data_IF_713092001395
#
_entry.id   IF_713092001395
#
_cell.length_a   1.000
_cell.length_b   1.000
_cell.length_c   1.000
_cell.angle_alpha   90.00
_cell.angle_beta   90.00
_cell.angle_gamma   90.00
#
_symmetry.space_group_name_H-M   'P 1'
#
loop_
_entity.id
_entity.type
_entity.pdbx_description
1 polymer ?
#
# COMPACT_ATOMS: atom_id res chain seq x y z
N UNK A 1 -32.32 19.70 26.66
CA UNK A 1 -32.33 20.33 25.27
C UNK A 1 -31.17 19.99 24.60
N UNK A 2 -31.47 19.04 23.20
CA UNK A 2 -31.01 18.90 22.45
C UNK A 2 -30.98 19.03 21.15
N UNK A 3 -30.84 20.55 20.69
CA UNK A 3 -31.06 20.77 18.97
C UNK A 3 -30.53 20.19 18.08
N UNK A 4 -31.63 19.62 17.41
CA UNK A 4 -31.07 18.67 15.81
C UNK A 4 -31.09 19.97 14.69
N UNK A 5 -30.15 19.46 14.02
CA UNK A 5 -30.46 20.45 12.35
C UNK A 5 -28.97 19.27 11.31
N UNK A 6 -29.06 18.46 10.86
CA UNK A 6 -30.12 18.79 9.40
C UNK A 6 -29.51 18.91 8.05
N UNK A 7 -28.98 17.63 7.25
CA UNK A 7 -29.46 18.10 5.75
C UNK A 7 -28.44 16.74 5.64
N UNK A 8 -28.90 15.58 5.36
CA UNK A 8 -28.67 14.64 4.26
C UNK A 8 -28.60 15.17 2.68
N UNK A 9 -27.88 14.99 1.80
CA UNK A 9 -27.92 15.30 0.60
C UNK A 9 -27.50 13.84 0.03
N UNK A 10 -28.51 13.16 -0.50
CA UNK A 10 -28.67 12.22 -1.43
C UNK A 10 -27.90 12.28 -2.94
N UNK A 11 -27.24 11.37 -2.82
CA UNK A 11 -26.59 11.27 -4.31
C UNK A 11 -26.72 9.22 -4.67
N UNK A 12 -27.73 9.14 -5.52
CA UNK A 12 -28.51 7.87 -5.64
C UNK A 12 -26.77 7.60 -6.92
N UNK A 13 -26.05 6.09 -6.25
CA UNK A 13 -25.52 5.54 -7.01
C UNK A 13 -26.14 4.25 -7.97
N UNK A 14 -27.23 4.24 -9.18
CA UNK A 14 -27.69 3.21 -9.73
C UNK A 14 -26.61 2.17 -9.46
N UNK A 15 -26.76 1.06 -8.61
CA UNK A 15 -26.19 -0.37 -9.06
C UNK A 15 -27.25 -1.64 -10.09
N UNK A 16 -26.31 -1.54 -10.76
CA UNK A 16 -27.02 -2.73 -11.91
C UNK A 16 -26.68 -3.88 -11.05
N UNK A 17 -27.75 -4.27 -11.16
CA UNK A 17 -28.11 -5.61 -10.54
C UNK A 17 -28.16 -6.58 -11.19
N UNK A 18 -27.26 -7.73 -12.11
CA UNK A 18 -26.99 -8.72 -12.19
C UNK A 18 -27.54 -9.80 -11.87
N UNK A 19 -28.30 -10.75 -12.13
CA UNK A 19 -28.51 -12.06 -11.96
C UNK A 19 -29.58 -11.87 -10.75
N UNK A 20 -30.83 -12.99 -11.11
CA UNK A 20 -30.68 -13.80 -12.21
C UNK A 20 -32.10 -14.82 -12.00
N UNK A 21 -32.89 -15.63 -12.55
CA UNK A 21 -33.84 -16.31 -12.22
C UNK A 21 -34.94 -16.40 -11.53
N UNK A 22 -36.16 -16.58 -12.46
CA UNK A 22 -37.43 -16.73 -11.92
C UNK A 22 -37.69 -17.86 -11.00
N UNK A 23 -38.55 -17.84 -9.77
CA UNK A 23 -38.77 -18.79 -8.95
C UNK A 23 -39.70 -18.02 -7.80
N UNK A 24 -40.81 -17.77 -7.83
CA UNK A 24 -41.86 -17.69 -6.98
C UNK A 24 -41.68 -17.88 -5.37
N UNK A 25 -42.61 -16.64 -5.26
CA UNK A 25 -43.12 -16.02 -4.17
C UNK A 25 -43.18 -16.90 -2.74
N UNK A 26 -43.02 -15.65 -1.66
CA UNK A 26 -43.33 -16.02 -0.30
C UNK A 26 -42.14 -14.70 0.63
N UNK A 27 -43.12 -14.09 1.41
CA UNK A 27 -41.94 -12.36 1.87
C UNK A 27 -41.98 -13.39 3.48
N UNK A 28 -40.92 -13.10 4.05
CA UNK A 28 -40.37 -13.08 5.30
C UNK A 28 -39.33 -12.02 5.54
N UNK A 29 -39.80 -10.79 6.41
CA UNK A 29 -38.54 -9.68 6.51
C UNK A 29 -37.96 -10.15 7.65
N UNK A 30 -36.29 -10.79 7.15
CA UNK A 30 -35.61 -11.39 8.16
C UNK A 30 -34.34 -9.75 7.92
N UNK A 31 -34.66 -8.82 9.14
CA UNK A 31 -33.98 -8.00 9.41
C UNK A 31 -32.24 -8.47 9.36
N UNK A 32 -31.43 -7.84 8.13
CA UNK A 32 -29.81 -7.97 7.70
C UNK A 32 -29.38 -7.47 8.60
N UNK A 33 -29.15 -8.53 9.95
CA UNK A 33 -28.21 -8.25 10.58
C UNK A 33 -26.55 -7.80 9.67
N UNK A 34 -25.89 -6.57 10.01
CA UNK A 34 -24.92 -6.28 9.58
C UNK A 34 -23.78 -7.64 9.79
N UNK A 35 -23.47 -8.36 8.53
CA UNK A 35 -22.04 -9.20 8.77
C UNK A 35 -21.52 -8.63 9.44
N UNK A 36 -20.01 -8.69 10.09
CA UNK A 36 -18.86 -8.07 10.48
C UNK A 36 -17.97 -8.14 9.12
N UNK A 37 -17.93 -6.97 8.73
CA UNK A 37 -17.11 -6.80 7.94
C UNK A 37 -15.90 -7.68 7.85
N UNK A 38 -15.56 -8.95 7.65
CA UNK A 38 -14.37 -9.56 7.67
C UNK A 38 -13.09 -8.87 7.75
N UNK A 39 -12.63 -8.85 8.84
CA UNK A 39 -10.99 -8.32 8.89
C UNK A 39 -10.28 -9.09 7.97
N UNK A 40 -10.17 -8.11 6.97
CA UNK A 40 -9.08 -8.73 6.00
C UNK A 40 -7.49 -9.40 6.99
N UNK A 41 -7.44 -10.29 6.64
CA UNK A 41 -6.63 -10.98 7.58
C UNK A 41 -4.99 -10.23 7.48
N UNK A 42 -4.26 -9.65 8.05
CA UNK A 42 -3.23 -8.88 7.57
C UNK A 42 -1.98 -9.57 6.90
N UNK A 43 -1.36 -9.66 6.11
CA UNK A 43 -0.35 -9.97 5.65
C UNK A 43 0.73 -10.15 6.68
N UNK A 44 1.39 -11.42 6.46
CA UNK A 44 2.70 -11.75 7.06
C UNK A 44 3.70 -11.15 6.87
N UNK A 45 4.17 -11.25 7.83
CA UNK A 45 5.62 -10.29 6.81
C UNK A 45 6.55 -11.47 6.50
N UNK A 46 6.49 -12.59 6.39
CA UNK A 46 6.69 -13.46 5.04
C UNK A 46 6.37 -12.73 3.28
N UNK A 47 5.17 -12.58 3.83
CA UNK A 47 4.39 -12.37 2.83
C UNK A 47 4.65 -10.93 2.15
N UNK A 48 4.97 -10.33 3.14
CA UNK A 48 4.69 -8.71 2.66
C UNK A 48 6.19 -8.77 2.15
N UNK A 49 7.38 -8.78 3.00
CA UNK A 49 8.55 -9.05 2.51
C UNK A 49 8.66 -9.36 0.65
N UNK A 50 8.19 -11.08 0.55
CA UNK A 50 8.40 -11.54 -0.95
C UNK A 50 7.60 -10.14 -1.82
N UNK A 51 6.64 -9.87 -1.21
CA UNK A 51 5.93 -8.83 -1.89
C UNK A 51 6.40 -7.49 -2.47
N UNK A 52 7.28 -7.03 -1.37
CA UNK A 52 8.05 -6.11 -1.42
C UNK A 52 9.64 -6.43 -2.17
N UNK A 53 10.08 -7.50 -2.08
CA UNK A 53 11.27 -7.41 -3.06
C UNK A 53 10.94 -7.96 -4.35
N UNK A 54 9.53 -8.75 -4.66
CA UNK A 54 8.78 -8.95 -6.06
C UNK A 54 8.81 -7.49 -6.66
N UNK A 55 8.18 -6.58 -5.89
CA UNK A 55 7.93 -5.17 -6.33
C UNK A 55 8.85 -4.55 -6.52
N UNK A 56 10.58 -4.62 -6.38
CA UNK A 56 11.61 -3.81 -6.28
C UNK A 56 12.69 -4.55 -7.21
N UNK A 57 12.34 -5.60 -7.75
CA UNK A 57 12.61 -6.35 -8.67
C UNK A 57 12.25 -6.11 -9.85
N UNK A 58 11.25 -5.04 -10.43
CA UNK A 58 10.65 -4.60 -11.37
C UNK A 58 10.82 -3.01 -11.66
N UNK A 59 11.27 -2.58 -10.53
CA UNK A 59 11.79 -0.86 -10.01
C UNK A 59 12.17 -0.56 -11.78
N UNK A 60 13.24 -1.05 -12.41
CA UNK A 60 13.99 -0.96 -13.34
C UNK A 60 13.90 -1.81 -14.44
N UNK A 61 12.80 -1.80 -14.84
CA UNK A 61 12.14 -2.22 -16.25
C UNK A 61 12.00 -0.92 -16.97
N UNK A 62 13.29 -1.28 -17.69
CA UNK A 62 13.75 -0.12 -18.88
C UNK A 62 12.13 0.71 -19.92
N UNK A 63 11.15 0.34 -19.78
CA UNK A 63 10.11 0.84 -20.81
C UNK A 63 9.32 1.62 -19.92
N UNK A 64 9.03 1.88 -18.76
CA UNK A 64 8.60 2.81 -18.51
C UNK A 64 9.06 4.12 -17.29
N UNK A 65 10.17 3.88 -16.75
CA UNK A 65 10.94 5.13 -16.05
C UNK A 65 12.06 5.46 -16.40
N UNK A 66 11.75 6.66 -17.89
CA UNK A 66 12.68 7.22 -18.53
C UNK A 66 13.77 8.12 -17.66
N UNK A 67 14.44 8.65 -18.36
CA UNK A 67 15.07 9.82 -17.83
C UNK A 67 14.40 11.31 -16.70
N UNK A 68 13.49 11.59 -17.60
CA UNK A 68 12.92 12.67 -17.77
C UNK A 68 11.77 12.59 -16.86
N UNK A 69 11.60 14.04 -16.40
CA UNK A 69 11.05 14.42 -14.73
C UNK A 69 9.47 13.78 -15.13
N UNK A 70 8.61 13.06 -13.81
CA UNK A 70 7.52 12.91 -13.89
C UNK A 70 7.13 11.76 -14.31
N UNK A 71 8.08 11.48 -15.52
CA UNK A 71 8.04 9.33 -15.92
C UNK A 71 8.13 8.40 -14.80
N UNK A 72 8.35 8.61 -13.90
CA UNK A 72 8.46 7.59 -12.44
C UNK A 72 7.74 7.80 -11.50
N UNK A 73 6.93 8.89 -11.27
CA UNK A 73 5.54 8.93 -10.26
C UNK A 73 5.24 7.65 -9.90
N UNK A 74 4.41 6.87 -10.69
CA UNK A 74 3.67 5.66 -10.23
C UNK A 74 4.93 4.81 -10.07
N UNK A 75 5.55 4.13 -10.48
CA UNK A 75 6.39 3.60 -9.78
C UNK A 75 7.19 4.10 -8.34
N UNK A 76 7.55 5.33 -8.40
CA UNK A 76 7.96 5.84 -6.97
C UNK A 76 6.28 5.68 -5.67
N UNK A 77 5.45 5.62 -6.34
CA UNK A 77 4.02 5.98 -5.61
C UNK A 77 3.87 3.87 -4.73
N UNK A 78 3.62 3.78 -6.33
CA UNK A 78 3.94 1.79 -6.01
C UNK A 78 4.99 1.32 -4.82
N UNK A 79 6.14 1.88 -4.94
CA UNK A 79 7.56 1.49 -4.10
C UNK A 79 7.04 2.11 -2.99
N UNK A 80 7.04 2.85 -2.37
CA UNK A 80 6.08 3.52 -0.81
C UNK A 80 4.74 3.18 -0.94
N UNK A 81 3.95 2.98 -1.34
CA UNK A 81 2.96 1.89 -0.74
C UNK A 81 3.41 0.65 -0.52
N UNK A 82 4.21 -0.20 -1.30
CA UNK A 82 4.89 -1.39 -0.64
C UNK A 82 5.42 -1.43 0.75
N UNK A 83 6.44 -0.57 0.57
CA UNK A 83 7.28 -0.24 1.95
C UNK A 83 6.85 0.04 3.02
N UNK A 84 5.69 0.78 2.77
CA UNK A 84 4.22 0.86 4.20
C UNK A 84 3.76 -0.40 4.31
N UNK A 85 3.26 -1.32 3.42
CA UNK A 85 2.70 -2.50 4.01
C UNK A 85 3.68 -3.54 4.50
N UNK A 86 4.52 -3.29 3.61
CA UNK A 86 5.96 -4.22 4.68
C UNK A 86 6.09 -3.17 6.19
N UNK A 87 6.52 -2.53 6.26
CA UNK A 87 6.48 -1.16 7.69
C UNK A 87 5.41 -2.04 8.56
N UNK A 88 3.78 -2.01 7.99
CA UNK A 88 2.97 -2.82 8.89
C UNK A 88 2.91 -4.19 9.28
N UNK A 89 3.59 -5.26 8.28
CA UNK A 89 3.33 -6.66 8.49
C UNK A 89 4.81 -6.71 9.62
N UNK A 90 6.10 -5.76 9.72
CA UNK A 90 7.00 -5.63 10.53
C UNK A 90 6.28 -5.32 11.73
N UNK A 91 5.38 -4.22 12.06
CA UNK A 91 4.96 -3.86 13.30
C UNK A 91 4.05 -5.13 13.99
N UNK A 92 3.54 -5.33 13.24
CA UNK A 92 2.41 -6.44 13.37
C UNK A 92 3.54 -7.83 14.16
N UNK A 93 4.69 -7.94 13.45
CA UNK A 93 5.64 -8.91 13.64
C UNK A 93 5.67 -9.13 15.63
N UNK A 94 5.95 -10.10 16.08
CA UNK A 94 6.30 -9.91 17.26
C UNK A 94 7.50 -11.47 17.98
N UNK A 95 8.23 -12.33 16.55
CA UNK A 95 9.08 -12.82 16.90
C UNK A 95 10.54 -12.13 17.48
N UNK A 96 11.00 -11.06 16.72
CA UNK A 96 11.69 -9.74 17.00
C UNK A 96 11.24 -9.02 17.53
N UNK A 97 12.05 -8.17 18.18
CA UNK A 97 12.10 -6.75 18.91
C UNK A 97 12.26 -5.88 18.12
N UNK A 98 11.28 -4.60 18.43
CA UNK A 98 11.13 -3.43 17.45
C UNK A 98 13.28 -2.74 16.81
N UNK A 99 14.05 -2.67 17.97
CA UNK A 99 14.80 -2.25 17.59
C UNK A 99 15.79 -3.22 16.68
N UNK A 100 15.32 -5.29 15.98
CA UNK A 100 15.44 -5.68 14.96
C UNK A 100 15.24 -4.86 13.57
N UNK A 101 14.48 -3.86 13.72
CA UNK A 101 13.64 -3.41 12.14
C UNK A 101 14.00 -2.09 12.13
N UNK A 102 15.61 -1.38 13.10
CA UNK A 102 15.48 0.02 13.35
C UNK A 102 16.08 0.63 11.66
N UNK A 103 16.96 -0.23 11.46
CA UNK A 103 17.89 -0.03 9.76
C UNK A 103 16.62 -0.24 8.74
N UNK A 104 15.75 -1.15 8.58
CA UNK A 104 15.04 -1.15 7.77
C UNK A 104 14.12 -0.09 7.86
N UNK A 105 13.56 0.43 9.01
CA UNK A 105 12.71 1.72 8.93
C UNK A 105 13.44 2.69 8.36
N UNK A 106 14.35 2.85 8.74
CA UNK A 106 15.44 4.31 8.52
C UNK A 106 15.16 4.27 6.44
N UNK A 107 15.15 2.98 6.20
CA UNK A 107 15.68 2.95 4.77
C UNK A 107 13.69 3.36 4.24
N UNK A 108 12.85 2.79 4.77
CA UNK A 108 11.08 3.35 4.32
C UNK A 108 11.28 4.88 4.98
N UNK A 109 11.92 4.91 5.73
CA UNK A 109 11.61 6.86 5.75
C UNK A 109 12.03 7.63 4.40
N UNK A 110 13.23 7.22 4.37
CA UNK A 110 14.31 7.97 3.16
C UNK A 110 13.42 7.77 1.97
N UNK A 111 12.32 6.39 1.97
CA UNK A 111 11.45 6.27 0.74
C UNK A 111 10.63 7.33 0.81
N UNK A 112 10.10 7.67 2.19
CA UNK A 112 8.72 8.10 2.69
C UNK A 112 9.28 9.61 2.49
N UNK A 113 10.41 10.17 2.32
CA UNK A 113 10.85 11.69 2.52
C UNK A 113 11.15 12.04 0.99
N UNK A 114 11.99 10.86 0.67
CA UNK A 114 12.34 11.07 -0.93
C UNK A 114 10.69 11.74 -2.05
N UNK A 115 9.88 10.24 -1.31
CA UNK A 115 8.16 10.60 -2.39
C UNK A 115 7.26 11.75 -1.73
N UNK A 116 8.06 12.22 -0.58
CA UNK A 116 7.39 13.54 0.02
C UNK A 116 7.65 15.14 -0.88
N UNK A 117 8.76 14.82 -1.86
CA UNK A 117 8.77 15.92 -2.41
C UNK A 117 7.43 16.53 -3.65
N UNK A 118 6.88 15.44 -3.78
CA UNK A 118 5.86 15.47 -4.43
C UNK A 118 5.81 15.62 -6.09
N UNK A 119 6.60 14.93 -6.18
CA UNK A 119 6.94 15.50 -7.80
C UNK A 119 7.99 14.09 -8.22
N UNK A 120 7.99 13.69 -9.61
CA UNK A 120 8.88 12.69 -9.92
C UNK A 120 9.86 13.47 -10.57
N UNK A 121 11.09 14.05 -9.75
CA UNK A 121 12.46 15.08 -10.41
C UNK A 121 13.35 14.23 -11.60
N UNK A 122 12.86 13.75 -12.07
CA UNK A 122 13.69 13.33 -12.97
C UNK A 122 15.35 12.69 -12.90
N UNK A 123 15.58 11.45 -13.54
CA UNK A 123 16.97 10.84 -13.15
C UNK A 123 18.37 11.85 -12.96
N UNK A 124 18.23 12.78 -13.79
CA UNK A 124 19.71 13.42 -14.30
C UNK A 124 19.16 15.11 -13.32
N UNK A 125 18.17 15.27 -12.85
CA UNK A 125 18.28 16.23 -11.57
C UNK A 125 19.59 16.40 -10.81
N UNK A 126 19.96 17.56 -10.30
CA UNK A 126 20.81 17.83 -9.56
C UNK A 126 20.29 17.71 -7.94
N UNK A 127 18.98 17.45 -7.89
CA UNK A 127 18.48 16.88 -6.34
C UNK A 127 17.32 16.12 -6.71
N UNK A 128 17.69 14.97 -7.57
CA UNK A 128 16.50 14.10 -7.92
C UNK A 128 16.36 13.12 -6.80
N UNK A 129 14.86 13.25 -6.62
CA UNK A 129 14.45 12.04 -5.38
C UNK A 129 14.36 10.69 -5.69
N UNK A 130 14.75 10.20 -6.62
CA UNK A 130 14.75 8.52 -7.49
C UNK A 130 15.63 8.06 -6.70
N UNK A 131 16.64 8.14 -6.05
CA UNK A 131 17.90 7.55 -5.46
C UNK A 131 17.07 7.66 -3.77
N UNK A 132 16.62 8.56 -3.81
CA UNK A 132 15.89 8.28 -1.84
C UNK A 132 14.52 7.51 -1.92
N UNK A 133 13.90 7.14 -3.21
CA UNK A 133 12.87 6.01 -2.98
C UNK A 133 13.20 4.43 -3.50
N UNK A 134 14.29 4.48 -4.67
CA UNK A 134 14.43 3.14 -5.60
C UNK A 134 15.56 2.63 -4.94
N UNK A 135 17.11 3.68 -4.57
CA UNK A 135 17.89 2.93 -4.07
C UNK A 135 17.52 2.83 -2.71
N UNK A 136 16.88 3.29 -1.78
CA UNK A 136 16.45 2.85 -0.33
C UNK A 136 15.58 1.49 -0.66
N UNK A 137 14.48 1.50 -1.50
CA UNK A 137 13.77 0.13 -1.87
C UNK A 137 15.11 -0.96 -2.31
N UNK A 138 15.87 -0.47 -3.00
CA UNK A 138 17.14 -1.95 -3.36
C UNK A 138 17.47 -1.85 -2.08
N UNK A 139 18.18 -0.97 -0.83
CA UNK A 139 19.21 -1.45 -0.19
C UNK A 139 18.13 -2.12 0.97
N UNK A 140 17.02 -1.51 0.59
CA UNK A 140 16.04 -2.63 1.97
C UNK A 140 15.97 -4.13 1.25
N UNK A 141 15.57 -3.99 0.37
CA UNK A 141 15.83 -5.69 -0.24
C UNK A 141 16.93 -6.17 0.35
N UNK A 142 18.41 -5.47 -0.27
CA UNK A 142 19.59 -5.92 0.37
C UNK A 142 19.20 -6.48 2.36
N UNK A 143 18.89 -5.54 2.88
CA UNK A 143 18.53 -5.73 4.42
C UNK A 143 17.91 -6.96 4.69
N UNK A 144 16.87 -6.73 3.62
CA UNK A 144 15.78 -7.85 4.01
C UNK A 144 16.65 -9.44 4.03
N UNK A 145 16.85 -9.73 2.36
CA UNK A 145 17.65 -10.76 2.66
C UNK A 145 19.21 -11.39 3.58
N UNK A 146 19.50 -10.11 3.92
CA UNK A 146 20.87 -10.05 5.31
C UNK A 146 20.12 -10.31 6.25
N UNK A 147 19.16 -10.52 6.60
CA UNK A 147 18.31 -10.52 7.72
C UNK A 147 17.27 -11.12 7.94
N UNK A 148 16.58 -12.53 7.45
CA UNK A 148 15.49 -13.12 7.04
C UNK A 148 15.26 -13.52 8.47
N UNK A 149 13.97 -13.23 8.72
CA UNK A 149 13.22 -14.20 10.09
C UNK A 149 12.14 -14.97 9.48
N UNK A 150 12.17 -15.86 10.25
CA UNK A 150 11.59 -17.64 10.15
C UNK A 150 9.88 -17.26 10.53
#
# INVERSE_FOLDING_TARGET
MIKGWGAAANITFVAVAVMGVSGCGGEAEAEVKKSPAASATALSVGDATTAFQDMAGTLYLDGECTKEAGTCWDRMTTAVKSARDLRKAMNAEKSVGPEFWTEAYALIDTMEEGYAVGEDLGADAVNTNRPDVFGSAHDLVDWLDAHPIQ
#
